data_IF_714987820299
#
_entry.id   IF_714987820299
#
_cell.length_a   1.000
_cell.length_b   1.000
_cell.length_c   1.000
_cell.angle_alpha   90.00
_cell.angle_beta   90.00
_cell.angle_gamma   90.00
#
_symmetry.space_group_name_H-M   'P 1'
#
loop_
_entity.id
_entity.type
_entity.pdbx_description
1 polymer ?
#
# COMPACT_ATOMS: atom_id res chain seq x y z
N UNK A 1 -13.83 14.44 -14.03
CA UNK A 1 -13.66 14.29 -12.97
C UNK A 1 -14.39 13.47 -11.84
N UNK A 2 -13.44 12.58 -11.30
CA UNK A 2 -14.19 11.98 -10.30
C UNK A 2 -14.36 12.91 -8.78
N UNK A 3 -15.30 12.93 -8.54
CA UNK A 3 -15.51 13.79 -7.34
C UNK A 3 -15.26 12.46 -5.88
N UNK A 4 -14.36 12.60 -5.33
CA UNK A 4 -14.67 11.85 -3.92
C UNK A 4 -15.05 12.36 -2.60
N UNK A 5 -15.91 11.88 -1.81
CA UNK A 5 -15.74 12.47 -0.22
C UNK A 5 -14.51 12.26 -0.04
N UNK A 6 -14.68 13.64 1.05
CA UNK A 6 -13.59 13.54 1.81
C UNK A 6 -13.65 11.69 3.05
N UNK A 7 -14.75 11.68 3.44
CA UNK A 7 -15.10 10.16 4.32
C UNK A 7 -14.20 9.10 3.48
N UNK A 8 -13.95 9.10 2.11
CA UNK A 8 -13.94 8.03 1.76
C UNK A 8 -12.32 7.72 1.85
N UNK A 9 -11.74 9.28 1.54
CA UNK A 9 -10.39 9.19 1.94
C UNK A 9 -9.69 9.18 3.18
N UNK A 10 -10.13 9.86 4.27
CA UNK A 10 -10.27 9.42 5.48
C UNK A 10 -10.02 8.02 6.15
N UNK A 11 -11.56 7.24 5.49
CA UNK A 11 -11.94 6.03 5.92
C UNK A 11 -10.66 5.03 4.96
N UNK A 12 -10.26 5.25 3.63
CA UNK A 12 -9.07 4.44 3.09
C UNK A 12 -7.35 4.88 3.74
N UNK A 13 -7.17 5.82 4.23
CA UNK A 13 -6.17 6.38 4.86
C UNK A 13 -6.12 5.54 6.42
N UNK A 14 -7.17 5.52 6.97
CA UNK A 14 -7.10 4.92 8.24
C UNK A 14 -7.07 3.45 7.97
N UNK A 15 -7.39 2.94 7.65
CA UNK A 15 -7.54 1.81 6.81
C UNK A 15 -5.65 1.46 6.58
N UNK A 16 -5.44 2.02 5.23
CA UNK A 16 -4.08 1.86 4.91
C UNK A 16 -2.82 1.87 6.00
N UNK A 17 -3.11 2.75 7.18
CA UNK A 17 -2.59 3.02 8.65
C UNK A 17 -2.51 1.59 8.94
N UNK A 18 -3.46 0.98 9.30
CA UNK A 18 -3.23 -0.16 10.20
C UNK A 18 -2.62 -1.35 9.00
N UNK A 19 -2.75 -1.57 8.00
CA UNK A 19 -2.00 -2.19 7.03
C UNK A 19 -0.35 -1.84 6.82
N UNK A 20 -0.18 -0.57 7.21
CA UNK A 20 1.23 -0.02 7.52
C UNK A 20 1.92 -0.52 8.77
N UNK A 21 0.99 -0.30 9.77
CA UNK A 21 1.69 -1.15 11.07
C UNK A 21 1.72 -2.42 10.84
N UNK A 22 0.53 -3.06 10.81
CA UNK A 22 0.80 -4.94 11.03
C UNK A 22 1.19 -5.70 9.68
N UNK A 23 1.43 -5.13 8.77
CA UNK A 23 1.78 -5.78 7.18
C UNK A 23 3.24 -6.11 7.13
N UNK A 24 3.97 -5.76 7.97
CA UNK A 24 5.61 -6.11 7.70
C UNK A 24 6.03 -7.60 7.16
N UNK A 25 5.28 -8.16 8.00
CA UNK A 25 5.40 -10.07 7.86
C UNK A 25 4.05 -10.40 6.85
N UNK A 26 3.37 -9.86 6.29
CA UNK A 26 2.57 -10.01 5.03
C UNK A 26 3.21 -10.10 4.23
N UNK A 27 3.56 -11.10 3.37
CA UNK A 27 4.40 -10.84 1.81
C UNK A 27 2.86 -11.16 0.62
N UNK A 28 3.23 -9.67 0.07
CA UNK A 28 2.22 -9.60 -0.98
C UNK A 28 1.94 -10.15 -2.24
N UNK A 29 3.31 -10.69 -2.71
CA UNK A 29 4.01 -11.41 -3.89
C UNK A 29 4.38 -12.79 -3.17
N UNK A 30 3.83 -14.09 -3.83
CA UNK A 30 4.18 -15.01 -3.79
C UNK A 30 5.44 -15.78 -4.79
N UNK A 31 6.27 -15.61 -4.18
CA UNK A 31 7.89 -15.96 -5.19
C UNK A 31 7.54 -17.10 -5.79
N UNK A 32 8.07 -17.70 -6.98
CA UNK A 32 8.30 -18.57 -7.21
C UNK A 32 9.33 -19.31 -7.21
N UNK A 33 9.71 -20.49 -6.72
CA UNK A 33 11.02 -21.21 -6.34
C UNK A 33 11.80 -21.31 -7.19
N UNK A 34 11.75 -20.60 -8.47
CA UNK A 34 12.53 -20.62 -9.96
C UNK A 34 12.44 -19.44 -10.19
N UNK A 35 12.17 -18.63 -9.82
CA UNK A 35 11.59 -16.92 -10.73
C UNK A 35 13.49 -16.87 -10.26
N UNK A 36 13.93 -15.93 -11.54
CA UNK A 36 15.95 -15.48 -11.40
C UNK A 36 15.78 -14.65 -10.74
N UNK A 37 14.35 -13.68 -10.60
CA UNK A 37 14.74 -12.04 -10.03
C UNK A 37 13.76 -12.03 -8.83
N UNK A 38 14.22 -11.88 -7.73
CA UNK A 38 13.30 -11.88 -6.59
C UNK A 38 13.34 -10.44 -6.30
N UNK A 39 12.25 -10.16 -6.16
CA UNK A 39 11.55 -8.62 -5.18
C UNK A 39 12.69 -8.07 -3.99
N UNK A 40 12.85 -7.42 -4.44
CA UNK A 40 13.50 -6.80 -2.86
C UNK A 40 12.63 -6.79 -1.45
N UNK A 41 13.26 -7.41 -0.62
CA UNK A 41 12.43 -7.70 0.20
C UNK A 41 11.86 -7.10 1.04
N UNK A 42 12.22 -5.58 1.17
CA UNK A 42 11.45 -4.33 1.41
C UNK A 42 10.49 -4.12 0.72
N UNK A 43 10.05 -5.16 -0.41
CA UNK A 43 8.96 -4.04 -0.87
C UNK A 43 8.13 -5.27 -1.92
N UNK A 44 7.76 -6.11 -1.28
CA UNK A 44 6.90 -7.14 -1.04
C UNK A 44 6.08 -7.52 0.03
N UNK A 45 6.05 -6.35 1.20
CA UNK A 45 5.52 -6.65 1.94
C UNK A 45 4.17 -5.54 1.68
N UNK A 46 3.25 -5.86 2.51
CA UNK A 46 1.37 -5.38 2.53
C UNK A 46 2.52 -3.83 3.35
N UNK A 47 2.85 -3.55 4.23
CA UNK A 47 3.27 -2.52 4.76
C UNK A 47 4.09 -1.53 3.74
N UNK A 48 4.80 -2.09 2.53
CA UNK A 48 5.15 -1.25 1.74
C UNK A 48 4.42 -0.60 0.68
N UNK A 49 3.57 -1.94 0.56
CA UNK A 49 2.19 -1.28 -0.61
C UNK A 49 1.23 -0.78 -0.17
N UNK A 50 0.80 -0.32 1.12
CA UNK A 50 -0.11 0.23 1.86
C UNK A 50 0.79 1.95 2.00
N UNK A 51 2.41 2.40 2.42
CA UNK A 51 2.88 3.46 2.35
C UNK A 51 2.97 4.04 1.02
N UNK A 52 2.88 3.02 -0.23
CA UNK A 52 2.84 3.83 -1.30
C UNK A 52 1.63 4.12 -1.91
N UNK A 53 0.38 3.23 -1.57
CA UNK A 53 -1.21 3.97 -1.60
C UNK A 53 -1.20 4.98 -1.07
N UNK A 54 -1.01 5.73 0.16
CA UNK A 54 -1.19 6.43 1.16
C UNK A 54 -0.49 7.38 0.42
N UNK A 55 1.01 7.18 -0.06
CA UNK A 55 1.52 8.52 -1.30
C UNK A 55 0.66 9.07 -1.59
N UNK A 56 0.38 7.73 -2.91
CA UNK A 56 -0.82 8.39 -4.04
C UNK A 56 -2.33 8.85 -3.43
N UNK A 57 -2.70 8.58 -3.13
CA UNK A 57 -4.35 9.11 -2.24
C UNK A 57 -4.09 10.69 -1.73
N UNK A 58 -2.76 10.88 -0.67
CA UNK A 58 -2.14 12.23 -0.09
C UNK A 58 -2.18 13.21 -1.41
N UNK A 59 -1.29 12.51 -2.52
CA UNK A 59 -1.05 13.55 -3.93
C UNK A 59 -2.03 14.08 -4.57
N UNK A 60 -3.32 12.89 -4.74
CA UNK A 60 -4.88 13.70 -4.85
C UNK A 60 -5.27 14.08 -4.37
N UNK A 61 -5.47 14.39 -3.35
CA UNK A 61 -6.48 15.14 -2.11
C UNK A 61 -5.53 16.41 -2.03
N UNK A 62 -4.55 16.56 -2.75
CA UNK A 62 -3.87 17.88 -2.44
C UNK A 62 -3.74 18.71 -3.68
N UNK A 63 -4.45 17.98 -5.08
CA UNK A 63 -4.71 18.65 -6.39
C UNK A 63 -5.89 18.97 -6.47
#
# INVERSE_FOLDING_TARGET
MIATRDSVFQECLQFLEQCEVYGRDVKTVIEQPLEESHLHQGKNTVTYEARLLKSLLLRLQMY
#
